data_IF_841972302574
#
_entry.id   IF_841972302574
#
_cell.length_a   1.000
_cell.length_b   1.000
_cell.length_c   1.000
_cell.angle_alpha   90.00
_cell.angle_beta   90.00
_cell.angle_gamma   90.00
#
_symmetry.space_group_name_H-M   'P 1'
#
loop_
_entity.id
_entity.type
_entity.pdbx_description
1 polymer ?
#
# COMPACT_ATOMS: atom_id res chain seq x y z
N UNK A 1 -15.23 -17.40 -31.53
CA UNK A 1 -16.92 -16.35 -31.30
C UNK A 1 -17.61 -17.31 -30.28
N UNK A 2 -17.90 -16.82 -29.12
CA UNK A 2 -18.71 -18.21 -28.60
C UNK A 2 -20.44 -18.51 -29.40
N UNK A 3 -20.54 -19.59 -29.43
CA UNK A 3 -21.80 -19.81 -30.19
C UNK A 3 -23.17 -18.89 -29.23
N UNK A 4 -24.14 -18.22 -31.06
CA UNK A 4 -24.83 -16.94 -30.71
C UNK A 4 -25.96 -17.61 -29.38
N UNK A 5 -26.28 -19.04 -29.61
CA UNK A 5 -27.26 -19.54 -28.58
C UNK A 5 -26.83 -19.58 -27.01
N UNK A 6 -25.88 -19.45 -26.33
CA UNK A 6 -25.50 -19.15 -25.44
C UNK A 6 -25.72 -17.91 -24.94
N UNK A 7 -26.10 -17.10 -25.39
CA UNK A 7 -26.44 -15.52 -25.40
C UNK A 7 -27.96 -15.43 -24.98
N UNK A 8 -28.48 -16.50 -25.29
CA UNK A 8 -30.31 -16.25 -24.89
C UNK A 8 -30.59 -17.44 -23.57
N UNK A 9 -29.59 -18.40 -23.06
CA UNK A 9 -29.86 -18.91 -21.97
C UNK A 9 -30.09 -17.83 -20.42
N UNK A 10 -28.63 -17.08 -20.73
CA UNK A 10 -28.51 -16.46 -19.63
C UNK A 10 -28.76 -15.16 -20.01
N UNK A 11 -29.14 -14.33 -18.48
CA UNK A 11 -29.83 -13.02 -18.24
C UNK A 11 -28.31 -12.13 -18.28
N UNK A 12 -27.42 -12.17 -17.94
CA UNK A 12 -26.48 -11.17 -17.75
C UNK A 12 -24.83 -12.03 -18.59
N UNK A 13 -24.60 -13.16 -18.77
CA UNK A 13 -23.13 -14.03 -19.51
C UNK A 13 -23.38 -13.20 -20.69
N UNK A 14 -22.49 -12.90 -21.52
CA UNK A 14 -21.94 -12.70 -22.68
C UNK A 14 -22.73 -11.06 -23.47
N UNK A 15 -23.29 -10.40 -22.35
CA UNK A 15 -24.42 -9.28 -22.64
C UNK A 15 -23.56 -8.02 -22.32
N UNK A 16 -23.43 -6.88 -22.74
CA UNK A 16 -23.23 -5.45 -22.01
C UNK A 16 -24.05 -5.16 -20.76
N UNK A 17 -23.49 -5.38 -19.68
CA UNK A 17 -24.16 -5.23 -18.22
C UNK A 17 -23.17 -3.62 -17.45
N UNK A 18 -24.12 -2.74 -17.65
CA UNK A 18 -23.38 -1.76 -16.48
C UNK A 18 -23.01 -2.68 -15.24
N UNK A 19 -21.12 -2.01 -14.68
CA UNK A 19 -20.92 -2.28 -13.92
C UNK A 19 -21.14 -1.64 -12.50
N UNK A 20 -21.74 -2.86 -11.57
CA UNK A 20 -22.29 -2.46 -10.37
C UNK A 20 -21.26 -0.71 -9.69
N UNK A 21 -20.04 -0.72 -9.90
CA UNK A 21 -19.66 0.45 -9.20
C UNK A 21 -19.15 1.76 -10.20
N UNK A 22 -19.70 1.23 -11.69
CA UNK A 22 -19.84 1.65 -12.43
C UNK A 22 -19.64 3.35 -12.34
N UNK A 23 -21.41 3.42 -12.11
CA UNK A 23 -21.48 5.02 -12.09
C UNK A 23 -21.10 5.73 -10.89
N UNK A 24 -20.51 4.81 -9.47
CA UNK A 24 -20.32 5.89 -8.87
C UNK A 24 -18.75 6.11 -9.07
N UNK A 25 -17.97 5.21 -9.32
CA UNK A 25 -16.35 5.50 -10.17
C UNK A 25 -16.41 6.80 -11.04
N UNK A 26 -17.16 6.92 -12.00
CA UNK A 26 -17.20 7.87 -13.23
C UNK A 26 -18.19 9.37 -12.58
N UNK A 27 -18.22 9.28 -11.40
CA UNK A 27 -19.27 10.72 -10.86
C UNK A 27 -18.11 11.11 -9.78
N UNK A 28 -17.12 10.58 -9.86
CA UNK A 28 -16.09 10.80 -8.18
C UNK A 28 -17.16 10.27 -6.85
N UNK A 29 -18.27 9.86 -6.94
CA UNK A 29 -18.96 9.29 -5.92
C UNK A 29 -18.50 8.25 -5.03
N UNK A 30 -17.23 7.33 -5.46
CA UNK A 30 -16.83 6.44 -4.72
C UNK A 30 -15.75 7.03 -4.19
N UNK A 31 -15.80 6.60 -2.51
CA UNK A 31 -14.58 7.49 -1.99
C UNK A 31 -13.20 6.07 -1.76
N UNK A 32 -12.17 6.71 -1.80
CA UNK A 32 -10.99 6.11 -1.69
C UNK A 32 -10.11 6.28 -0.48
N UNK A 33 -9.48 4.99 -0.16
CA UNK A 33 -8.83 5.66 1.35
C UNK A 33 -7.84 6.88 1.17
N UNK A 34 -7.36 7.69 0.06
CA UNK A 34 -7.29 8.76 -0.14
C UNK A 34 -7.75 9.89 -0.14
N UNK A 35 -9.24 9.69 0.22
CA UNK A 35 -10.00 10.70 0.54
C UNK A 35 -10.92 10.86 1.86
N UNK A 36 -10.16 9.98 2.62
CA UNK A 36 -10.25 9.78 3.97
C UNK A 36 -9.43 10.65 4.83
N UNK A 37 -10.47 11.98 5.90
CA UNK A 37 -9.40 12.29 6.54
C UNK A 37 -10.21 12.08 7.70
N UNK A 38 -8.95 12.35 8.83
CA UNK A 38 -9.68 12.31 10.79
C UNK A 38 -9.06 13.58 11.04
N UNK A 39 -9.77 14.00 12.71
CA UNK A 39 -9.06 14.85 13.28
C UNK A 39 -7.98 14.27 13.97
N UNK A 40 -6.49 14.97 13.92
CA UNK A 40 -5.54 14.85 14.18
C UNK A 40 -4.90 13.62 13.51
N UNK A 41 -5.26 13.56 12.10
CA UNK A 41 -4.45 12.40 11.65
C UNK A 41 -3.33 12.86 10.96
N UNK A 42 -2.02 11.89 11.01
CA UNK A 42 -0.71 12.14 11.03
C UNK A 42 -0.32 11.64 9.64
N UNK A 43 0.18 12.34 9.12
CA UNK A 43 0.68 11.98 8.13
C UNK A 43 2.46 11.29 7.64
N UNK A 44 2.51 10.24 7.26
CA UNK A 44 3.88 9.07 6.79
C UNK A 44 4.44 9.08 5.42
N UNK A 45 5.83 9.09 5.67
CA UNK A 45 6.88 9.44 4.94
C UNK A 45 7.56 8.15 4.69
N UNK A 46 8.18 7.59 3.96
CA UNK A 46 9.11 6.66 4.02
C UNK A 46 10.04 6.71 3.17
N UNK A 47 11.41 6.51 3.94
CA UNK A 47 12.74 7.22 3.43
C UNK A 47 13.01 5.46 2.70
N UNK A 48 13.60 5.89 0.96
CA UNK A 48 14.22 4.83 0.62
C UNK A 48 15.44 4.85 0.48
N UNK A 49 16.15 3.54 0.00
CA UNK A 49 17.54 3.58 -0.76
C UNK A 49 17.46 4.19 -2.04
N UNK A 50 18.86 4.57 -2.12
CA UNK A 50 19.30 5.25 -3.60
C UNK A 50 20.26 4.04 -3.93
N UNK A 51 20.56 3.31 -3.10
CA UNK A 51 21.27 2.05 -3.86
C UNK A 51 20.19 1.33 -3.97
N UNK A 52 20.32 0.36 -5.19
CA UNK A 52 20.24 -1.31 -5.41
C UNK A 52 20.01 -2.08 -4.38
N UNK A 53 21.24 -2.34 -3.90
CA UNK A 53 21.91 -3.79 -2.77
C UNK A 53 22.31 -2.65 -1.99
N UNK A 54 22.88 -2.43 -0.69
CA UNK A 54 23.68 -2.54 0.13
C UNK A 54 23.67 -2.37 1.49
N UNK A 55 24.27 -2.75 2.52
CA UNK A 55 24.57 -2.86 3.73
C UNK A 55 24.05 -1.99 4.68
N UNK A 56 23.58 -1.77 5.41
CA UNK A 56 23.09 -0.84 6.26
C UNK A 56 24.12 -0.76 7.42
N UNK A 57 24.67 -0.16 7.38
CA UNK A 57 26.42 -0.07 8.79
C UNK A 57 25.98 0.40 10.02
N UNK A 58 25.23 2.09 9.35
CA UNK A 58 24.71 2.61 10.78
C UNK A 58 23.50 3.53 9.78
N UNK A 59 22.14 3.57 11.06
CA UNK A 59 20.89 4.70 10.74
C UNK A 59 21.24 6.07 11.80
N UNK A 60 20.93 7.08 11.29
CA UNK A 60 20.94 8.09 12.42
C UNK A 60 19.25 8.71 11.91
N UNK A 61 18.73 9.08 12.99
CA UNK A 61 17.37 9.94 12.44
C UNK A 61 17.23 10.65 14.10
N UNK A 62 17.95 11.35 14.83
CA UNK A 62 18.11 11.98 15.63
C UNK A 62 17.76 13.52 15.43
N UNK A 63 18.12 13.75 14.13
CA UNK A 63 18.17 15.35 13.25
C UNK A 63 16.60 15.12 13.53
N UNK A 64 16.00 14.35 12.31
CA UNK A 64 14.67 14.29 11.92
C UNK A 64 13.97 14.04 13.01
N UNK A 65 13.77 13.61 14.12
CA UNK A 65 12.97 13.52 15.31
C UNK A 65 12.87 14.90 15.95
N UNK A 66 13.70 15.45 15.71
CA UNK A 66 13.85 16.91 16.00
C UNK A 66 12.99 18.14 15.47
N UNK A 67 12.54 17.45 14.22
CA UNK A 67 12.15 18.91 13.14
C UNK A 67 11.00 18.81 13.53
N UNK A 68 10.86 20.30 13.37
CA UNK A 68 9.01 20.72 13.60
C UNK A 68 7.84 19.86 12.78
N UNK A 69 6.81 19.43 13.39
CA UNK A 69 5.58 18.80 12.77
C UNK A 69 6.20 17.38 12.85
N UNK A 70 7.17 16.84 13.46
CA UNK A 70 7.86 15.38 13.37
C UNK A 70 7.33 14.86 14.64
N UNK A 71 6.05 13.65 14.82
CA UNK A 71 5.65 13.21 15.27
C UNK A 71 6.36 11.81 16.23
N UNK A 72 7.25 11.21 14.75
CA UNK A 72 7.98 9.76 15.38
C UNK A 72 8.59 9.46 13.76
N UNK A 73 10.00 8.98 14.47
CA UNK A 73 10.85 8.17 13.14
C UNK A 73 11.01 6.96 13.42
N UNK A 74 9.99 5.92 12.99
CA UNK A 74 10.20 4.83 13.22
C UNK A 74 11.05 4.38 11.95
N UNK A 75 11.65 3.15 12.86
CA UNK A 75 12.69 2.00 12.25
C UNK A 75 12.37 0.60 12.64
N UNK A 76 13.41 -0.42 12.17
CA UNK A 76 13.10 -1.62 12.49
C UNK A 76 13.42 -2.16 13.99
N UNK A 77 13.73 -1.04 14.43
CA UNK A 77 13.61 -1.15 16.02
C UNK A 77 12.12 -1.22 16.70
N UNK A 78 11.86 -0.75 15.91
CA UNK A 78 9.74 -0.03 16.56
C UNK A 78 9.26 -1.32 15.80
N UNK A 79 9.49 -2.12 15.28
CA UNK A 79 8.41 -3.16 15.03
C UNK A 79 8.20 -4.21 16.20
N UNK A 80 6.94 -4.24 16.38
CA UNK A 80 6.39 -5.09 17.70
C UNK A 80 6.53 -6.71 16.88
N UNK A 81 7.72 -7.20 17.78
CA UNK A 81 7.76 -8.67 17.01
C UNK A 81 8.72 -8.95 16.02
N UNK A 82 7.94 -9.61 15.26
CA UNK A 82 8.70 -10.13 14.04
C UNK A 82 8.97 -9.30 13.06
N UNK A 83 10.12 -8.58 12.37
CA UNK A 83 10.17 -7.88 11.55
C UNK A 83 10.70 -8.82 9.99
N UNK A 84 9.31 -9.21 9.87
CA UNK A 84 9.49 -9.85 8.12
C UNK A 84 7.77 -10.58 8.10
N UNK A 85 7.66 -10.45 6.62
CA UNK A 85 6.46 -10.44 5.90
C UNK A 85 6.47 -11.24 4.53
N UNK A 86 5.30 -12.03 4.24
CA UNK A 86 5.10 -12.30 2.53
C UNK A 86 4.14 -13.00 2.39
N UNK A 87 3.54 -13.42 1.20
CA UNK A 87 2.70 -14.49 0.78
C UNK A 87 3.04 -15.46 1.08
N UNK A 88 4.05 -16.03 0.82
CA UNK A 88 4.23 -17.22 0.94
C UNK A 88 5.83 -17.35 1.37
N UNK A 89 5.99 -17.19 2.49
CA UNK A 89 7.49 -16.90 3.28
C UNK A 89 7.34 -15.38 4.02
N UNK A 90 8.43 -15.37 4.85
CA UNK A 90 8.87 -14.12 5.73
C UNK A 90 9.90 -13.26 5.56
N UNK A 91 10.54 -13.82 4.31
CA UNK A 91 11.48 -12.99 3.45
C UNK A 91 11.85 -11.74 3.43
N UNK A 92 10.97 -10.70 3.44
CA UNK A 92 10.51 -9.38 3.52
C UNK A 92 10.21 -8.37 4.39
N UNK A 93 11.50 -7.74 5.08
CA UNK A 93 11.44 -6.86 6.03
C UNK A 93 10.01 -6.11 5.92
N UNK A 94 10.00 -6.08 7.44
CA UNK A 94 9.06 -4.74 7.65
C UNK A 94 9.62 -3.27 7.13
N UNK A 95 10.89 -3.15 7.78
CA UNK A 95 11.88 -1.76 7.70
C UNK A 95 13.26 -2.35 7.71
N UNK A 96 13.58 -2.48 6.78
CA UNK A 96 15.17 -2.54 6.41
C UNK A 96 16.16 -2.26 7.50
N UNK A 97 16.89 -3.79 8.14
CA UNK A 97 17.39 -3.69 9.28
C UNK A 97 19.05 -4.05 8.92
N UNK A 98 19.69 -4.63 8.38
CA UNK A 98 20.73 -4.96 7.51
C UNK A 98 21.10 -4.74 6.95
N UNK A 99 20.88 -4.65 5.54
CA UNK A 99 20.64 -5.07 3.90
C UNK A 99 19.18 -4.49 3.17
N UNK A 100 19.57 -3.52 2.18
CA UNK A 100 18.78 -3.16 0.76
C UNK A 100 18.99 -4.31 -0.03
N UNK A 101 17.80 -4.74 -0.45
CA UNK A 101 17.70 -5.83 -1.57
C UNK A 101 16.83 -5.59 -2.68
#
# INVERSE_FOLDING_TARGET
>A
MLNSKLKDEFRYIGRPTPRIDGRDKVTGATRYPTDIYFEGMLHGKTLWSSMPHAEIVSLKVDVARKLPGVEAVLTWKDVPGHNGFGIIGDNWPVLCEDRVR
#
